data_IF_964480191962
#
_entry.id   IF_964480191962
#
_cell.length_a   1.000
_cell.length_b   1.000
_cell.length_c   1.000
_cell.angle_alpha   90.00
_cell.angle_beta   90.00
_cell.angle_gamma   90.00
#
_symmetry.space_group_name_H-M   'P 1'
#
loop_
_entity.id
_entity.type
_entity.pdbx_description
1 polymer ?
#
# COMPACT_ATOMS: atom_id res chain seq x y z
N UNK A 1 32.99 16.14 -34.29
CA UNK A 1 32.54 14.61 -33.89
C UNK A 1 32.03 14.74 -32.16
N UNK A 2 30.72 15.81 -31.83
CA UNK A 2 30.98 15.86 -30.66
C UNK A 2 29.07 15.52 -30.32
N UNK A 3 28.46 15.30 -31.52
CA UNK A 3 26.89 15.20 -31.21
C UNK A 3 26.54 13.97 -31.57
N UNK A 4 27.49 12.78 -31.41
CA UNK A 4 27.07 11.71 -31.28
C UNK A 4 26.86 10.77 -29.62
N UNK A 5 26.84 11.64 -29.15
CA UNK A 5 27.44 11.14 -27.26
C UNK A 5 26.00 11.44 -26.68
N UNK A 6 25.25 12.21 -26.90
CA UNK A 6 23.73 12.59 -26.33
C UNK A 6 22.92 11.77 -26.63
N UNK A 7 22.68 11.00 -27.48
CA UNK A 7 21.63 10.09 -28.11
C UNK A 7 21.76 8.83 -27.19
N UNK A 8 22.93 8.29 -27.01
CA UNK A 8 23.12 7.08 -25.90
C UNK A 8 22.86 7.14 -24.35
N UNK A 9 22.50 8.55 -23.64
CA UNK A 9 22.34 8.13 -22.57
C UNK A 9 20.88 8.55 -22.39
N UNK A 10 20.41 8.82 -23.33
CA UNK A 10 18.47 8.48 -23.41
C UNK A 10 17.90 7.12 -23.64
N UNK A 11 19.07 6.14 -23.90
CA UNK A 11 18.56 4.58 -24.52
C UNK A 11 18.54 4.30 -22.62
N UNK A 12 20.07 4.46 -21.87
CA UNK A 12 20.17 3.96 -21.00
C UNK A 12 19.27 4.27 -19.69
N UNK A 13 18.60 5.35 -20.09
CA UNK A 13 17.07 5.50 -18.73
C UNK A 13 15.65 4.64 -19.10
N UNK A 14 15.66 3.75 -19.93
CA UNK A 14 14.91 2.61 -20.36
C UNK A 14 15.13 1.24 -19.86
N UNK A 15 16.27 0.97 -19.11
CA UNK A 15 17.00 0.03 -18.34
C UNK A 15 15.88 -0.07 -16.78
N UNK A 16 14.66 0.94 -17.01
CA UNK A 16 13.57 0.88 -15.67
C UNK A 16 12.92 -0.40 -16.13
N UNK A 17 13.49 -1.68 -16.22
CA UNK A 17 12.92 -2.60 -16.44
C UNK A 17 12.92 -3.14 -14.49
N UNK A 18 11.88 -3.38 -14.09
CA UNK A 18 11.80 -3.87 -12.59
C UNK A 18 12.62 -2.81 -11.73
N UNK A 19 11.69 -1.77 -11.43
CA UNK A 19 11.81 -0.88 -10.46
C UNK A 19 11.34 -2.13 -9.44
N UNK A 20 11.85 -3.11 -8.72
CA UNK A 20 11.07 -4.22 -7.70
C UNK A 20 11.02 -2.87 -6.42
N UNK A 21 10.24 -2.38 -6.67
CA UNK A 21 9.71 -1.40 -5.55
C UNK A 21 10.21 -2.43 -4.49
N UNK A 22 11.13 -1.56 -3.48
CA UNK A 22 11.69 -2.50 -2.40
C UNK A 22 10.50 -2.69 -1.38
N UNK A 23 9.81 -4.06 -1.56
CA UNK A 23 8.72 -4.77 -1.04
C UNK A 23 8.49 -3.97 0.41
N UNK A 24 9.63 -4.36 1.23
CA UNK A 24 9.77 -3.61 2.40
C UNK A 24 9.86 -2.18 2.84
N UNK A 25 10.10 -1.47 1.77
CA UNK A 25 9.80 0.48 2.23
C UNK A 25 8.24 0.56 1.76
N UNK A 26 8.02 0.02 0.29
CA UNK A 26 6.21 0.46 0.30
C UNK A 26 5.57 -0.24 1.09
N UNK A 27 5.74 -1.23 2.13
CA UNK A 27 4.98 -1.82 3.11
C UNK A 27 5.07 -1.06 4.39
N UNK A 28 6.43 -0.37 4.27
CA UNK A 28 6.29 0.35 5.61
C UNK A 28 6.01 1.61 4.98
N UNK A 29 6.14 2.33 4.12
CA UNK A 29 5.26 3.64 3.91
C UNK A 29 3.87 3.24 3.86
N UNK A 30 3.20 2.22 3.17
CA UNK A 30 1.65 1.92 3.30
C UNK A 30 1.08 2.13 4.88
N UNK A 31 1.67 1.34 5.66
CA UNK A 31 1.38 0.99 6.97
C UNK A 31 1.67 2.18 7.83
N UNK A 32 2.49 3.33 8.10
CA UNK A 32 2.89 4.24 8.56
C UNK A 32 1.80 5.07 7.74
N UNK A 33 1.38 5.00 6.39
CA UNK A 33 -0.08 6.03 6.38
C UNK A 33 -1.33 5.95 6.83
N UNK A 34 -1.77 4.10 6.49
CA UNK A 34 -2.20 3.62 6.95
C UNK A 34 -3.04 4.17 8.29
N UNK A 35 -1.81 4.04 9.18
CA UNK A 35 -1.84 4.59 10.93
C UNK A 35 -2.05 5.70 11.34
N UNK A 36 -1.71 6.89 10.34
CA UNK A 36 -1.84 8.16 9.89
C UNK A 36 -3.04 8.55 9.81
N UNK A 37 -4.18 7.77 8.96
CA UNK A 37 -5.52 8.06 9.10
C UNK A 37 -6.48 7.86 10.45
N UNK A 38 -6.02 6.98 10.69
CA UNK A 38 -6.35 6.51 12.54
C UNK A 38 -6.19 7.15 13.26
N UNK A 39 -5.02 8.27 13.36
CA UNK A 39 -4.86 9.62 14.39
C UNK A 39 -5.72 10.69 14.07
N UNK A 40 -5.44 10.89 12.53
CA UNK A 40 -6.31 12.05 12.29
C UNK A 40 -8.00 11.73 12.31
N UNK A 41 -8.45 10.00 12.14
CA UNK A 41 -9.93 10.56 12.42
C UNK A 41 -9.86 10.10 14.22
N UNK A 42 -9.45 10.72 14.62
CA UNK A 42 -9.87 11.01 16.29
C UNK A 42 -10.35 9.35 16.34
N UNK A 43 -9.45 8.23 16.06
CA UNK A 43 -9.87 7.22 16.68
C UNK A 43 -9.82 6.23 17.78
N UNK A 44 -10.41 6.34 18.85
CA UNK A 44 -9.00 5.65 20.18
C UNK A 44 -9.14 4.02 19.51
N UNK A 45 -7.89 4.02 19.29
CA UNK A 45 -8.09 2.11 19.16
C UNK A 45 -6.57 1.60 19.72
N UNK A 46 -6.95 1.11 20.24
CA UNK A 46 -4.96 0.48 20.46
C UNK A 46 -4.61 0.27 19.10
N UNK A 47 -2.88 0.92 19.65
CA UNK A 47 -2.22 0.64 18.87
C UNK A 47 -1.50 -0.72 17.84
N UNK A 48 -1.57 -1.70 18.97
CA UNK A 48 -1.31 -2.78 18.28
C UNK A 48 -2.51 -3.58 17.52
N UNK A 49 -4.11 -3.09 17.50
CA UNK A 49 -5.05 -3.46 17.08
C UNK A 49 -4.59 -2.45 14.96
N UNK A 50 -4.49 -1.67 15.39
CA UNK A 50 -3.75 -0.52 14.37
C UNK A 50 -3.04 -1.05 13.38
N UNK A 51 -2.35 -1.49 14.16
CA UNK A 51 -0.82 -1.97 13.18
C UNK A 51 -1.00 -3.09 12.38
N UNK A 52 -1.93 -4.04 13.24
CA UNK A 52 -2.04 -5.45 12.83
C UNK A 52 -2.98 -5.43 11.43
N UNK A 53 -4.25 -4.57 11.83
CA UNK A 53 -4.85 -3.97 10.51
C UNK A 53 -3.84 -3.51 9.28
N UNK A 54 -3.55 -2.78 9.53
CA UNK A 54 -2.61 -1.59 8.69
C UNK A 54 -1.48 -2.88 8.04
N UNK A 55 -0.53 -3.53 8.90
CA UNK A 55 0.09 -4.47 8.26
C UNK A 55 -0.40 -5.70 7.48
N UNK A 56 -1.40 -6.40 7.79
CA UNK A 56 -2.29 -7.18 7.43
C UNK A 56 -2.94 -6.93 5.53
N UNK A 57 -3.47 -5.37 5.60
CA UNK A 57 -3.82 -4.47 5.05
C UNK A 57 -2.97 -4.39 3.66
N UNK A 58 -1.51 -4.15 4.04
CA UNK A 58 -0.30 -3.82 3.08
C UNK A 58 0.25 -4.99 2.82
N UNK A 59 0.13 -6.09 3.34
CA UNK A 59 0.01 -7.39 2.91
C UNK A 59 -0.51 -8.25 1.63
N UNK A 60 -1.65 -7.98 1.81
CA UNK A 60 -2.57 -8.11 0.96
C UNK A 60 -2.50 -7.10 -0.28
N UNK A 61 -2.47 -6.46 0.12
CA UNK A 61 -2.72 -5.20 -1.07
C UNK A 61 -1.17 -5.31 -2.46
N UNK A 62 0.08 -5.38 -1.48
CA UNK A 62 1.35 -5.29 -2.41
C UNK A 62 1.67 -6.93 -2.78
N UNK A 63 0.93 -8.29 -2.40
CA UNK A 63 0.75 -9.22 -3.03
C UNK A 63 0.23 -9.38 -4.34
N UNK A 64 -0.54 -8.31 -4.66
CA UNK A 64 -1.56 -8.30 -5.90
C UNK A 64 -1.50 -6.94 -6.87
N UNK A 65 -1.11 -6.14 -6.29
CA UNK A 65 -0.83 -4.50 -7.18
C UNK A 65 0.52 -3.97 -6.96
N UNK A 66 1.10 -3.61 -8.16
CA UNK A 66 2.07 -2.42 -7.94
C UNK A 66 1.85 -0.55 -7.60
N UNK A 67 3.02 -0.28 -7.44
CA UNK A 67 2.85 0.78 -6.70
C UNK A 67 1.70 1.80 -7.91
N UNK A 68 2.12 1.77 -9.11
CA UNK A 68 0.90 2.41 -10.06
C UNK A 68 -0.21 2.12 -10.20
N UNK A 69 -0.61 0.71 -9.70
CA UNK A 69 -2.27 0.42 -9.56
C UNK A 69 -2.54 1.09 -8.04
N UNK A 70 -1.64 1.47 -7.01
CA UNK A 70 -2.04 1.84 -5.51
C UNK A 70 -2.78 3.77 -6.19
N UNK A 71 -1.92 4.27 -7.27
CA UNK A 71 -2.50 5.51 -7.42
C UNK A 71 -3.97 5.14 -8.34
N UNK A 72 -4.23 4.66 -8.73
CA UNK A 72 -5.84 4.25 -9.54
C UNK A 72 -7.23 4.09 -7.81
N UNK A 73 -6.09 3.45 -6.70
CA UNK A 73 -7.02 3.02 -5.48
C UNK A 73 -7.90 4.74 -5.47
N UNK A 74 -7.31 5.83 -5.26
CA UNK A 74 -7.93 6.70 -5.13
C UNK A 74 -9.49 6.98 -6.19
N UNK A 75 -9.64 6.99 -7.09
CA UNK A 75 -10.83 6.12 -7.64
C UNK A 75 -11.35 5.26 -7.19
N UNK A 76 -12.68 5.55 -6.30
CA UNK A 76 -13.89 4.57 -5.84
C UNK A 76 -14.25 3.84 -6.28
N UNK A 77 -14.44 3.93 -8.21
CA UNK A 77 -15.38 3.75 -8.90
C UNK A 77 -14.28 2.72 -9.78
N UNK A 78 -12.73 2.76 -9.17
CA UNK A 78 -12.04 1.56 -10.58
C UNK A 78 -12.45 0.20 -10.11
N UNK A 79 -11.64 -0.51 -10.54
CA UNK A 79 -11.75 -1.97 -10.45
C UNK A 79 -10.91 -2.17 -9.76
N UNK A 80 -9.34 -1.26 -9.18
CA UNK A 80 -8.87 -1.53 -8.52
C UNK A 80 -8.99 -1.48 -6.87
N UNK A 81 -9.87 -0.37 -7.43
CA UNK A 81 -10.56 0.16 -5.44
C UNK A 81 -11.49 -1.11 -5.28
N UNK A 82 -12.37 -1.34 -5.93
CA UNK A 82 -13.38 -2.60 -5.99
C UNK A 82 -12.62 -3.96 -5.48
N UNK A 83 -11.19 -4.24 -6.07
CA UNK A 83 -10.20 -5.52 -5.79
C UNK A 83 -9.80 -5.47 -4.57
N UNK A 84 -9.12 -4.20 -4.18
CA UNK A 84 -8.44 -4.06 -2.66
C UNK A 84 -9.75 -4.18 -1.76
N UNK A 85 -10.37 -3.26 -1.86
CA UNK A 85 -11.84 -3.72 -0.52
C UNK A 85 -12.02 -5.00 -0.53
N UNK A 86 -11.97 -5.62 -1.41
CA UNK A 86 -12.14 -7.63 -1.11
C UNK A 86 -11.00 -8.13 -1.14
N UNK A 87 -10.05 -7.61 -1.41
CA UNK A 87 -8.30 -8.42 -0.93
C UNK A 87 -8.18 -7.82 0.65
N UNK A 88 -8.54 -6.60 0.87
CA UNK A 88 -8.57 -6.80 2.68
C UNK A 88 -9.62 -6.45 3.92
N UNK A 89 -10.42 -7.16 2.72
CA UNK A 89 -11.75 -7.83 3.65
C UNK A 89 -11.94 -8.47 5.13
N UNK A 90 -10.62 -9.61 4.63
CA UNK A 90 -10.28 -10.63 6.23
C UNK A 90 -9.67 -9.98 7.16
N UNK A 91 -9.04 -8.54 6.59
CA UNK A 91 -8.20 -8.01 7.75
C UNK A 91 -8.92 -6.94 8.44
N UNK A 92 -10.16 -6.53 7.74
CA UNK A 92 -11.17 -5.61 8.70
C UNK A 92 -12.00 -6.36 9.23
N UNK A 93 -12.68 -7.97 8.44
CA UNK A 93 -12.77 -8.28 9.95
C UNK A 93 -12.34 -8.43 11.09
N UNK A 94 -11.22 -8.73 10.92
CA UNK A 94 -10.14 -9.51 12.03
C UNK A 94 -10.17 -8.53 12.82
N UNK A 95 -9.69 -7.27 12.57
CA UNK A 95 -10.03 -6.26 13.22
C UNK A 95 -11.24 -5.95 13.89
N UNK A 96 -12.00 -5.83 13.48
CA UNK A 96 -13.82 -6.12 13.77
C UNK A 96 -13.67 -6.71 14.95
N UNK A 97 -13.74 -7.87 14.74
CA UNK A 97 -13.62 -9.03 15.56
C UNK A 97 -13.06 -8.94 17.09
N UNK A 98 -11.80 -7.87 17.00
CA UNK A 98 -10.71 -7.34 18.10
C UNK A 98 -11.05 -6.59 18.86
N UNK A 99 -12.05 -5.62 18.44
CA UNK A 99 -12.71 -4.70 18.75
C UNK A 99 -13.90 -4.72 19.59
N UNK A 100 -14.62 -6.15 19.12
CA UNK A 100 -16.16 -6.31 19.44
C UNK A 100 -15.71 -7.94 21.06
N UNK A 101 -14.77 -8.22 21.06
CA UNK A 101 -14.36 -8.98 22.45
C UNK A 101 -13.47 -8.42 23.57
N UNK A 102 -14.01 -8.19 24.48
CA UNK A 102 -13.93 -7.46 25.92
C UNK A 102 -12.65 -8.22 26.04
N UNK A 103 -11.49 -7.97 26.64
CA UNK A 103 -10.30 -8.33 26.94
C UNK A 103 -10.50 -8.58 28.30
N UNK A 104 -10.89 -10.44 28.72
CA UNK A 104 -11.23 -10.75 30.07
C UNK A 104 -10.12 -10.55 30.97
#
# INVERSE_FOLDING_TARGET
>A
MKQLLVASLAMLLMSSCNFLVNNETSKKEFVDGCKKEFVQMGVEVEDGLVEDYCTCSADKILSKFDIIDLIKMNDTTSQVYRESQELIKPCLDAFRAQLEEPEY
#
